data_IF_369510690021
#
_entry.id   IF_369510690021
#
_cell.length_a   1.000
_cell.length_b   1.000
_cell.length_c   1.000
_cell.angle_alpha   90.00
_cell.angle_beta   90.00
_cell.angle_gamma   90.00
#
_symmetry.space_group_name_H-M   'P 1'
#
loop_
_entity.id
_entity.type
_entity.pdbx_description
1 polymer ?
#
# COMPACT_ATOMS: atom_id res chain seq x y z
N UNK A 1 0.12 -19.32 -15.83
CA UNK A 1 -0.46 -19.06 -14.58
C UNK A 1 -1.24 -17.73 -15.30
N UNK A 2 -2.27 -17.81 -15.09
CA UNK A 2 -3.51 -16.63 -15.68
C UNK A 2 -3.36 -15.75 -14.40
N UNK A 3 -2.89 -14.65 -15.13
CA UNK A 3 -2.21 -13.61 -13.81
C UNK A 3 -3.54 -12.72 -13.60
N UNK A 4 -3.83 -12.85 -12.61
CA UNK A 4 -5.17 -11.79 -11.81
C UNK A 4 -5.42 -10.43 -12.96
N UNK A 5 -6.46 -9.78 -13.31
CA UNK A 5 -7.26 -8.80 -13.86
C UNK A 5 -6.59 -7.89 -12.57
N UNK A 6 -6.95 -6.56 -13.08
CA UNK A 6 -6.68 -5.34 -12.36
C UNK A 6 -7.36 -5.15 -11.16
N UNK A 7 -9.03 -5.87 -11.82
CA UNK A 7 -9.94 -5.33 -10.98
C UNK A 7 -10.30 -6.40 -9.96
N UNK A 8 -9.96 -7.71 -10.31
CA UNK A 8 -9.85 -8.60 -9.02
C UNK A 8 -8.77 -8.29 -8.37
N UNK A 9 -7.71 -7.78 -8.71
CA UNK A 9 -6.57 -7.47 -7.76
C UNK A 9 -7.28 -6.20 -6.87
N UNK A 10 -7.86 -5.25 -7.30
CA UNK A 10 -8.34 -3.96 -7.00
C UNK A 10 -9.62 -4.47 -5.38
N UNK A 11 -10.77 -5.16 -6.03
CA UNK A 11 -11.41 -5.97 -4.91
C UNK A 11 -10.67 -6.87 -4.05
N UNK A 12 -10.24 -7.61 -4.29
CA UNK A 12 -9.41 -8.55 -3.53
C UNK A 12 -8.55 -7.09 -2.18
N UNK A 13 -7.38 -6.09 -2.23
CA UNK A 13 -6.78 -6.14 -1.71
C UNK A 13 -6.94 -4.29 -1.51
N UNK A 14 -7.88 -3.51 -1.78
CA UNK A 14 -8.20 -2.33 -1.50
C UNK A 14 -7.85 -1.76 -0.16
N UNK A 15 -8.95 -2.57 0.70
CA UNK A 15 -9.18 -2.59 2.04
C UNK A 15 -7.75 -2.86 2.64
N UNK A 16 -7.29 -3.80 2.50
CA UNK A 16 -6.14 -4.39 3.24
C UNK A 16 -4.62 -3.30 3.07
N UNK A 17 -4.77 -2.94 1.82
CA UNK A 17 -3.50 -2.39 1.07
C UNK A 17 -3.59 -0.79 1.74
N UNK A 18 -4.64 -0.13 2.09
CA UNK A 18 -5.08 0.86 2.47
C UNK A 18 -5.16 0.96 4.04
N UNK A 19 -5.33 -0.22 4.74
CA UNK A 19 -4.70 -0.46 6.21
C UNK A 19 -3.41 -0.42 6.52
N UNK A 20 -2.46 -1.09 5.23
CA UNK A 20 -0.90 -1.12 5.72
C UNK A 20 -0.38 0.52 5.39
N UNK A 21 -1.07 1.20 4.58
CA UNK A 21 -0.64 2.69 4.07
C UNK A 21 -1.22 3.65 5.43
N UNK A 22 -1.99 3.35 5.88
CA UNK A 22 -2.74 4.05 7.18
C UNK A 22 -1.52 3.79 8.32
N UNK A 23 -1.25 2.96 8.61
CA UNK A 23 -0.34 2.33 9.22
C UNK A 23 0.71 2.75 9.62
N UNK A 24 1.30 3.40 8.45
CA UNK A 24 2.26 4.41 8.16
C UNK A 24 2.20 5.85 7.99
N UNK A 25 0.81 6.50 7.41
CA UNK A 25 0.63 7.73 7.18
C UNK A 25 -0.11 8.68 8.36
N UNK A 26 -0.80 7.47 9.17
CA UNK A 26 -1.59 7.96 10.27
C UNK A 26 -2.66 8.35 10.10
N UNK A 27 -3.68 8.72 8.71
CA UNK A 27 -4.56 9.06 7.76
C UNK A 27 -5.27 8.48 7.04
N UNK A 28 -6.43 7.69 7.19
CA UNK A 28 -6.90 7.13 6.41
C UNK A 28 -7.43 7.52 5.17
N UNK A 29 -7.86 9.15 5.18
CA UNK A 29 -7.96 9.53 4.14
C UNK A 29 -6.61 9.62 3.07
N UNK A 30 -5.68 9.92 3.49
CA UNK A 30 -4.01 9.88 2.89
C UNK A 30 -3.85 8.42 2.04
N UNK A 31 -4.40 7.34 3.16
CA UNK A 31 -3.91 6.22 2.86
C UNK A 31 -4.59 5.92 1.38
N UNK A 32 -6.06 5.99 1.39
CA UNK A 32 -7.14 5.63 0.38
C UNK A 32 -6.66 6.07 -0.68
N UNK A 33 -6.43 7.37 -0.75
CA UNK A 33 -5.80 8.38 -1.98
C UNK A 33 -4.45 7.36 -2.36
N UNK A 34 -3.02 7.07 -1.47
CA UNK A 34 -2.78 6.84 -1.77
C UNK A 34 -2.38 5.07 -2.73
N UNK A 35 -3.49 4.41 -2.19
CA UNK A 35 -3.69 3.05 -2.62
C UNK A 35 -4.72 3.30 -3.87
N UNK A 36 -5.43 4.60 -4.24
CA UNK A 36 -6.08 4.85 -5.16
C UNK A 36 -4.59 4.90 -6.43
N UNK A 37 -3.74 5.76 -6.09
CA UNK A 37 -2.98 6.50 -7.15
C UNK A 37 -1.99 4.77 -7.68
N UNK A 38 -1.50 4.28 -6.63
CA UNK A 38 -0.71 3.26 -7.18
C UNK A 38 -1.94 1.99 -8.22
N UNK A 39 -3.38 2.14 -8.01
CA UNK A 39 -4.00 1.44 -8.76
C UNK A 39 -4.37 2.17 -9.93
N UNK A 40 -4.50 3.31 -10.18
CA UNK A 40 -4.13 4.13 -11.11
C UNK A 40 -3.00 4.16 -12.00
N UNK A 41 -1.58 3.55 -11.42
CA UNK A 41 -0.45 3.58 -11.77
C UNK A 41 -0.05 2.43 -12.32
N UNK A 42 -0.87 1.31 -11.83
CA UNK A 42 -1.22 -0.38 -12.34
C UNK A 42 -2.25 -0.38 -13.13
N UNK A 43 -2.88 0.43 -13.61
CA UNK A 43 -3.89 0.15 -14.56
C UNK A 43 -3.39 0.59 -15.96
N UNK A 44 -2.24 1.21 -15.92
CA UNK A 44 -1.17 2.06 -16.98
C UNK A 44 0.10 0.52 -17.37
N UNK A 45 0.26 -0.25 -16.79
CA UNK A 45 1.39 -1.45 -16.88
C UNK A 45 0.14 -2.50 -17.04
N UNK A 46 1.34 -3.56 -17.86
CA UNK A 46 0.75 -4.58 -18.52
C UNK A 46 1.13 -5.80 -16.70
N UNK A 47 0.05 -6.39 -16.54
CA UNK A 47 0.36 -7.01 -14.90
C UNK A 47 0.84 -7.98 -15.61
N UNK A 48 0.34 -9.01 -16.73
CA UNK A 48 0.93 -10.11 -17.16
C UNK A 48 2.19 -10.78 -17.07
N UNK A 49 3.24 -9.10 -16.83
CA UNK A 49 4.51 -9.00 -17.02
C UNK A 49 5.42 -9.34 -15.53
N UNK A 50 4.34 -9.21 -14.36
CA UNK A 50 4.77 -8.93 -13.35
C UNK A 50 4.60 -10.00 -12.78
N UNK A 51 5.74 -11.12 -11.81
CA UNK A 51 5.83 -12.32 -11.98
C UNK A 51 4.93 -12.72 -10.44
N UNK A 52 4.63 -11.81 -9.55
CA UNK A 52 3.86 -11.53 -8.12
C UNK A 52 3.10 -10.05 -8.07
N UNK A 53 1.67 -10.30 -8.62
CA UNK A 53 1.01 -8.44 -8.69
C UNK A 53 1.00 -8.05 -7.32
N UNK A 54 0.10 -9.02 -6.47
CA UNK A 54 -0.32 -8.61 -5.26
C UNK A 54 1.37 -8.66 -4.55
N UNK A 55 2.75 -9.05 -4.18
CA UNK A 55 3.29 -8.53 -3.76
C UNK A 55 4.04 -7.48 -4.11
N UNK A 56 3.95 -6.79 -5.30
CA UNK A 56 4.13 -6.08 -6.25
C UNK A 56 2.87 -4.38 -5.73
N UNK A 57 2.38 -5.31 -5.93
CA UNK A 57 0.84 -4.11 -5.02
C UNK A 57 1.83 -3.59 -3.78
N UNK A 58 1.79 -4.34 -2.72
CA UNK A 58 2.33 -4.43 -1.33
C UNK A 58 3.16 -3.22 -1.39
N UNK A 59 4.56 -4.06 -2.11
CA UNK A 59 5.30 -2.92 -2.43
C UNK A 59 5.75 -1.31 -2.60
N UNK A 60 4.30 -1.30 -3.85
CA UNK A 60 4.29 0.05 -4.31
C UNK A 60 3.60 0.93 -3.10
N UNK A 61 2.66 0.47 -2.56
CA UNK A 61 1.89 1.09 -1.84
C UNK A 61 2.51 1.24 -0.88
N UNK A 62 3.38 0.94 -0.21
CA UNK A 62 4.84 1.18 1.29
C UNK A 62 5.13 1.80 0.79
N UNK A 63 5.80 2.22 -0.60
CA UNK A 63 6.91 2.72 -0.35
C UNK A 63 6.25 4.33 -1.26
N UNK A 64 5.05 4.56 -1.62
CA UNK A 64 4.12 5.39 -1.70
C UNK A 64 4.13 6.21 -0.59
N UNK A 65 3.69 5.54 0.58
CA UNK A 65 2.89 6.02 1.77
C UNK A 65 4.26 6.73 2.62
N UNK A 66 5.32 5.89 2.98
CA UNK A 66 7.15 6.09 3.16
C UNK A 66 7.16 7.67 2.64
N UNK A 67 6.81 7.73 1.48
CA UNK A 67 7.56 8.85 0.72
C UNK A 67 6.15 10.08 0.76
N UNK A 68 5.35 9.77 1.27
CA UNK A 68 4.16 10.73 1.31
C UNK A 68 4.16 11.13 3.18
N UNK A 69 4.81 9.72 3.89
CA UNK A 69 5.07 10.40 5.53
C UNK A 69 6.48 11.40 5.44
N UNK A 70 7.79 10.92 4.50
CA UNK A 70 8.65 11.28 4.51
C UNK A 70 8.58 12.77 4.19
N UNK A 71 7.97 13.09 2.84
CA UNK A 71 7.54 14.37 2.72
C UNK A 71 6.61 15.07 3.59
N UNK A 72 5.83 14.69 4.25
CA UNK A 72 4.63 15.17 5.19
C UNK A 72 5.94 15.92 6.26
N UNK A 73 6.52 14.96 6.79
CA UNK A 73 7.85 15.21 8.04
C UNK A 73 8.24 16.58 7.73
N UNK A 74 8.90 16.26 6.23
CA UNK A 74 9.98 17.15 5.81
C UNK A 74 9.06 18.40 6.42
N UNK A 75 8.10 18.57 4.91
CA UNK A 75 7.08 20.16 5.23
C UNK A 75 6.67 20.38 6.51
N UNK A 76 6.55 19.35 7.43
CA UNK A 76 5.94 20.18 8.98
C UNK A 76 7.09 20.43 10.00
N UNK A 77 8.07 19.81 9.42
CA UNK A 77 9.56 20.12 9.68
C UNK A 77 10.14 21.57 9.53
N UNK A 78 10.15 21.67 8.08
CA UNK A 78 10.39 23.46 7.38
C UNK A 78 9.56 23.92 7.79
N UNK A 79 8.58 23.92 8.23
CA UNK A 79 7.12 24.74 8.72
C UNK A 79 7.54 25.36 9.88
N UNK A 80 8.25 24.09 11.21
CA UNK A 80 8.99 24.45 12.34
C UNK A 80 9.64 25.09 12.81
N UNK A 81 10.82 24.70 11.88
CA UNK A 81 12.32 24.87 12.23
C UNK A 81 13.13 25.77 10.93
N UNK A 82 12.40 25.92 10.07
CA UNK A 82 13.36 26.64 8.62
C UNK A 82 14.38 26.29 8.62
N UNK A 83 14.45 25.49 7.13
CA UNK A 83 15.55 24.10 6.09
C UNK A 83 17.04 24.27 7.33
N UNK A 84 17.18 23.19 7.40
CA UNK A 84 18.37 21.74 7.09
C UNK A 84 18.26 20.51 7.47
N UNK A 85 18.52 19.76 6.16
CA UNK A 85 18.00 18.24 5.89
C UNK A 85 18.91 17.44 6.68
N UNK A 86 19.06 16.19 7.15
CA UNK A 86 19.61 14.80 7.04
C UNK A 86 18.76 13.84 6.33
N UNK A 87 18.36 13.64 4.75
CA UNK A 87 17.36 12.59 4.67
C UNK A 87 18.38 11.39 4.65
N UNK A 88 18.10 10.19 5.81
CA UNK A 88 18.45 9.18 5.63
C UNK A 88 17.44 8.43 4.36
N UNK A 89 17.88 7.77 3.61
CA UNK A 89 17.48 6.87 2.42
C UNK A 89 17.45 5.41 3.21
N UNK A 90 16.00 5.81 3.70
CA UNK A 90 15.22 4.13 4.07
C UNK A 90 14.99 2.85 2.89
N UNK A 91 16.55 2.31 3.01
CA UNK A 91 16.43 1.21 2.11
C UNK A 91 15.42 0.07 2.79
N UNK A 92 14.65 -0.18 2.37
CA UNK A 92 13.96 -1.29 2.99
C UNK A 92 13.56 -2.18 1.90
N UNK A 93 14.17 -3.86 2.18
CA UNK A 93 13.77 -4.96 1.63
C UNK A 93 13.10 -5.57 2.81
N UNK A 94 11.40 -5.59 1.67
CA UNK A 94 10.04 -6.29 2.26
C UNK A 94 10.90 -7.39 3.10
N UNK A 95 10.47 -7.69 4.31
CA UNK A 95 10.87 -8.92 4.75
C UNK A 95 9.56 -9.94 4.11
N UNK A 96 9.89 -10.98 5.27
CA UNK A 96 8.80 -12.38 4.40
C UNK A 96 7.63 -12.13 5.23
N UNK A 97 8.12 -11.93 7.08
CA UNK A 97 7.49 -11.38 7.70
C UNK A 97 6.13 -10.22 7.52
N UNK A 98 6.23 -9.44 6.81
CA UNK A 98 5.74 -8.17 6.22
C UNK A 98 4.53 -8.49 5.00
N UNK A 99 5.22 -9.33 4.03
CA UNK A 99 4.50 -9.99 3.05
C UNK A 99 3.42 -10.91 3.67
N UNK A 100 3.59 -11.75 4.85
CA UNK A 100 2.58 -12.81 5.82
C UNK A 100 2.01 -12.20 6.35
N UNK A 101 1.78 -11.09 6.74
CA UNK A 101 1.13 -10.51 8.39
C UNK A 101 0.45 -9.69 6.93
N UNK A 102 0.60 -9.11 5.88
CA UNK A 102 -0.75 -8.33 4.38
C UNK A 102 -1.46 -9.46 4.33
N UNK A 103 -0.96 -11.24 4.12
CA UNK A 103 -1.49 -11.94 3.44
C UNK A 103 -2.37 -12.65 4.69
N UNK A 104 -2.60 -12.39 5.93
CA UNK A 104 -3.07 -12.99 7.19
C UNK A 104 -4.11 -11.74 6.90
N UNK A 105 -3.81 -10.60 6.73
CA UNK A 105 -5.03 -9.46 7.26
C UNK A 105 -5.76 -9.75 5.94
N UNK A 106 -5.47 -9.88 4.72
CA UNK A 106 -6.62 -10.59 3.50
C UNK A 106 -6.84 -10.90 3.44
N UNK A 107 -6.77 -12.70 4.07
CA UNK A 107 -7.50 -13.46 4.45
C UNK A 107 -8.55 -13.11 5.75
N UNK A 108 -8.36 -12.96 6.31
CA UNK A 108 -9.32 -12.47 7.78
C UNK A 108 -10.60 -11.18 7.20
N UNK A 109 -10.01 -10.52 6.18
CA UNK A 109 -10.94 -9.50 5.67
C UNK A 109 -11.90 -10.49 4.55
N UNK A 110 -11.26 -11.01 3.85
CA UNK A 110 -12.17 -12.12 2.88
C UNK A 110 -13.05 -12.80 3.77
N UNK A 111 -12.69 -13.43 5.17
CA UNK A 111 -13.66 -14.36 5.85
C UNK A 111 -14.42 -13.50 6.51
N UNK A 112 -14.55 -12.52 6.71
CA UNK A 112 -15.34 -11.40 7.32
C UNK A 112 -16.53 -11.19 6.04
N UNK A 113 -15.62 -10.48 5.27
CA UNK A 113 -17.05 -10.47 3.72
C UNK A 113 -18.03 -11.56 3.61
N UNK A 114 -17.24 -12.69 3.55
CA UNK A 114 -17.86 -13.94 3.13
C UNK A 114 -18.88 -14.26 4.32
N UNK A 115 -18.72 -14.33 5.79
CA UNK A 115 -19.70 -14.15 6.61
C UNK A 115 -20.59 -12.92 6.65
N UNK A 116 -20.51 -12.17 6.13
CA UNK A 116 -21.44 -10.94 5.51
C UNK A 116 -22.26 -11.15 4.79
N UNK A 117 -22.06 -12.26 3.78
CA UNK A 117 -22.69 -12.05 2.57
C UNK A 117 -23.41 -13.38 2.89
N UNK A 118 -23.87 -13.76 3.75
CA UNK A 118 -24.61 -14.97 3.90
C UNK A 118 -26.34 -14.86 4.69
N UNK A 119 -26.40 -13.46 4.98
CA UNK A 119 -27.55 -13.69 5.11
C UNK A 119 -28.70 -12.97 4.17
#
# INVERSE_FOLDING_TARGET
MISPTLEELFNAHFRSAAYVAEEIVHSKSAAEDIVQDVFVKLARMDLSKIDSPTKYLYRCVRNAALDYASTHRLRRWEELNGKEVIADEVNFDLSRDDVERANRLHRLYQAIERALKVE
#
